data_IF_590451653238
#
_entry.id   IF_590451653238
#
_cell.length_a   1.000
_cell.length_b   1.000
_cell.length_c   1.000
_cell.angle_alpha   90.00
_cell.angle_beta   90.00
_cell.angle_gamma   90.00
#
_symmetry.space_group_name_H-M   'P 1'
#
loop_
_entity.id
_entity.type
_entity.pdbx_description
1 polymer ?
#
# COMPACT_ATOMS: atom_id res chain seq x y z
N UNK A 1 -15.06 -21.91 1.20
CA UNK A 1 -15.55 -20.63 1.02
C UNK A 1 -16.58 -19.78 1.62
N UNK A 2 -15.97 -19.29 3.10
CA UNK A 2 -16.34 -18.55 3.94
C UNK A 2 -16.51 -17.08 3.73
N UNK A 3 -15.42 -16.53 3.72
CA UNK A 3 -15.45 -14.92 3.29
C UNK A 3 -15.34 -14.83 1.35
N UNK A 4 -16.24 -14.17 0.82
CA UNK A 4 -15.77 -13.84 -0.58
C UNK A 4 -15.10 -12.53 -1.02
N UNK A 5 -15.35 -11.79 -0.13
CA UNK A 5 -14.47 -10.32 0.10
C UNK A 5 -13.86 -9.80 1.20
N UNK A 6 -14.54 -9.19 2.39
CA UNK A 6 -13.77 -8.79 3.67
C UNK A 6 -14.94 -9.36 4.52
N UNK A 7 -14.34 -9.51 5.74
CA UNK A 7 -15.26 -9.89 6.63
C UNK A 7 -14.21 -9.92 8.41
N UNK A 8 -14.77 -8.23 8.68
CA UNK A 8 -13.87 -8.02 10.09
C UNK A 8 -14.14 -8.78 10.94
N UNK A 9 -15.56 -9.36 11.53
CA UNK A 9 -15.62 -10.43 12.01
C UNK A 9 -14.98 -11.50 12.30
N UNK A 10 -14.76 -12.45 11.13
CA UNK A 10 -14.15 -13.43 10.93
C UNK A 10 -12.65 -13.09 11.75
N UNK A 11 -12.00 -11.95 11.34
CA UNK A 11 -10.80 -11.33 11.44
C UNK A 11 -10.52 -11.12 13.12
N UNK A 12 -11.88 -11.03 13.75
CA UNK A 12 -11.58 -10.83 15.15
C UNK A 12 -11.37 -11.77 15.94
N UNK A 13 -12.55 -12.97 15.40
CA UNK A 13 -12.58 -14.39 15.95
C UNK A 13 -11.06 -15.03 15.13
N UNK A 14 -10.46 -14.73 14.25
CA UNK A 14 -8.81 -15.36 14.34
C UNK A 14 -8.24 -14.98 15.25
N UNK A 15 -7.78 -13.61 15.62
CA UNK A 15 -7.09 -13.20 16.10
C UNK A 15 -7.27 -13.41 17.85
N UNK A 16 -8.84 -13.37 18.24
CA UNK A 16 -8.52 -14.24 19.48
C UNK A 16 -8.56 -15.62 19.67
N UNK A 17 -8.68 -16.47 18.85
CA UNK A 17 -8.15 -17.89 18.73
C UNK A 17 -6.43 -17.89 18.66
N UNK A 18 -5.81 -16.88 18.09
CA UNK A 18 -4.54 -16.88 18.29
C UNK A 18 -3.91 -16.29 19.68
N UNK A 19 -4.85 -15.73 20.81
CA UNK A 19 -4.64 -14.95 21.58
C UNK A 19 -4.52 -15.96 22.46
N UNK A 20 -5.76 -16.54 22.22
CA UNK A 20 -6.18 -17.79 23.20
C UNK A 20 -4.97 -19.18 23.20
N UNK A 21 -4.75 -19.40 21.87
CA UNK A 21 -3.37 -20.24 21.51
C UNK A 21 -2.51 -19.84 22.54
N UNK A 22 -1.68 -18.44 22.34
CA UNK A 22 -0.45 -18.29 22.95
C UNK A 22 -0.52 -18.58 24.17
N UNK A 23 -1.60 -17.90 24.77
CA UNK A 23 -1.92 -18.18 26.63
C UNK A 23 -3.19 -19.25 27.09
N UNK A 24 -2.65 -20.67 26.78
CA UNK A 24 -3.00 -21.45 27.03
C UNK A 24 -2.93 -21.86 28.39
N UNK A 25 -1.52 -21.60 28.91
CA UNK A 25 -1.15 -21.73 30.15
C UNK A 25 -1.84 -20.57 30.82
N UNK A 26 -2.65 -20.86 31.93
CA UNK A 26 -3.51 -19.53 32.33
C UNK A 26 -2.35 -19.37 33.79
N UNK A 27 -1.42 -20.16 33.91
CA UNK A 27 -0.04 -19.75 34.96
C UNK A 27 1.08 -18.92 34.47
N UNK A 28 1.09 -18.88 33.52
CA UNK A 28 2.09 -18.25 32.68
C UNK A 28 1.83 -16.68 32.19
N UNK A 29 2.89 -15.73 32.36
CA UNK A 29 2.71 -14.47 32.17
C UNK A 29 1.79 -14.54 30.79
N UNK A 30 0.53 -13.12 30.71
CA UNK A 30 0.10 -13.04 29.73
C UNK A 30 0.55 -12.36 28.56
N UNK A 31 0.87 -13.19 27.36
CA UNK A 31 1.15 -12.65 26.17
C UNK A 31 0.26 -11.90 25.42
N UNK A 32 1.04 -10.47 25.34
CA UNK A 32 0.34 -9.68 24.66
C UNK A 32 0.13 -9.40 22.74
N UNK A 33 -0.61 -9.20 21.80
CA UNK A 33 -1.04 -9.09 20.05
C UNK A 33 0.38 -8.26 20.28
N UNK A 34 1.01 -7.21 21.02
CA UNK A 34 2.36 -6.69 20.28
C UNK A 34 3.44 -7.79 20.24
N UNK A 35 3.43 -8.60 21.51
CA UNK A 35 4.41 -9.60 21.31
C UNK A 35 4.35 -10.45 20.11
N UNK A 36 3.22 -11.13 19.85
CA UNK A 36 2.79 -11.89 19.14
C UNK A 36 2.98 -11.50 17.52
N UNK A 37 3.09 -9.56 17.43
CA UNK A 37 3.37 -9.40 16.29
C UNK A 37 4.86 -9.38 16.03
N UNK A 38 5.65 -8.95 16.80
CA UNK A 38 6.97 -8.68 16.91
C UNK A 38 7.42 -10.09 16.76
N UNK A 39 7.00 -11.24 17.22
CA UNK A 39 7.86 -12.54 16.98
C UNK A 39 7.41 -13.18 15.98
N UNK A 40 6.21 -12.64 15.21
CA UNK A 40 5.47 -13.19 13.66
C UNK A 40 6.63 -11.86 12.72
N UNK A 41 7.02 -10.91 12.98
CA UNK A 41 7.96 -9.94 11.92
C UNK A 41 9.28 -10.52 12.32
N UNK A 42 9.71 -10.94 12.93
CA UNK A 42 11.01 -11.83 13.56
C UNK A 42 11.24 -13.02 12.70
N UNK A 43 10.41 -13.65 12.47
CA UNK A 43 9.99 -15.13 12.05
C UNK A 43 10.10 -14.64 10.00
N UNK A 44 9.11 -13.92 10.04
CA UNK A 44 9.17 -13.67 8.42
C UNK A 44 9.34 -12.17 8.10
N UNK A 45 9.92 -11.63 8.62
CA UNK A 45 10.12 -10.29 7.99
C UNK A 45 8.59 -9.23 8.34
N UNK A 46 9.06 -7.96 8.09
CA UNK A 46 7.89 -6.89 8.31
C UNK A 46 7.18 -6.18 7.00
N UNK A 47 6.25 -6.12 6.40
CA UNK A 47 5.57 -5.31 5.17
C UNK A 47 5.45 -4.24 6.35
N UNK A 48 6.11 -2.74 5.83
CA UNK A 48 5.75 -1.71 6.65
C UNK A 48 4.74 -0.69 4.89
N UNK A 49 3.09 -0.72 5.64
CA UNK A 49 2.81 0.01 4.69
C UNK A 49 1.80 1.35 4.98
N UNK A 50 1.56 2.13 3.91
CA UNK A 50 0.48 3.47 4.55
C UNK A 50 0.02 3.88 3.10
N UNK A 51 -1.14 4.24 3.60
CA UNK A 51 -2.04 4.55 2.77
C UNK A 51 -2.58 6.42 2.74
N UNK A 52 -2.23 6.99 1.54
CA UNK A 52 -2.09 8.61 1.41
C UNK A 52 -3.55 8.72 0.73
N UNK A 53 -4.71 9.37 1.26
CA UNK A 53 -5.90 9.91 0.23
C UNK A 53 -5.68 11.39 0.19
N UNK A 54 -5.60 11.81 -1.15
CA UNK A 54 -6.37 13.07 -1.41
C UNK A 54 -7.44 13.27 -1.98
N UNK A 55 -8.31 13.98 -0.92
CA UNK A 55 -10.44 13.76 -1.09
C UNK A 55 -10.55 15.37 -2.01
N UNK A 56 -11.61 15.29 -2.42
CA UNK A 56 -12.09 16.47 -3.01
C UNK A 56 -11.06 17.23 -4.10
N UNK A 57 -10.47 16.50 -5.09
CA UNK A 57 -9.61 16.57 -6.31
C UNK A 57 -10.52 17.25 -7.19
N UNK A 58 -10.86 17.86 -7.42
CA UNK A 58 -11.53 18.21 -9.16
C UNK A 58 -10.78 17.30 -9.99
N UNK A 59 -12.02 16.64 -10.89
CA UNK A 59 -12.58 15.23 -11.92
C UNK A 59 -11.38 15.69 -12.99
N UNK A 60 -10.52 16.53 -13.58
CA UNK A 60 -10.06 16.94 -14.26
C UNK A 60 -8.71 16.66 -14.05
N UNK A 61 -8.40 16.95 -12.70
CA UNK A 61 -6.94 16.92 -12.19
C UNK A 61 -6.76 15.89 -12.15
N UNK A 62 -7.76 15.06 -11.06
CA UNK A 62 -7.54 13.31 -10.92
C UNK A 62 -7.22 12.76 -12.10
N UNK A 63 -8.07 12.73 -12.84
CA UNK A 63 -7.52 11.97 -13.98
C UNK A 63 -6.50 12.45 -14.74
N UNK A 64 -5.92 13.57 -14.73
CA UNK A 64 -4.71 13.83 -15.12
C UNK A 64 -3.42 13.55 -14.68
N UNK A 65 -3.70 13.30 -13.32
CA UNK A 65 -2.65 12.25 -12.30
C UNK A 65 -2.68 11.41 -13.08
N UNK A 66 -3.36 10.58 -13.44
CA UNK A 66 -3.11 8.59 -13.57
C UNK A 66 -2.84 9.01 -15.14
N UNK A 67 -3.36 9.61 -16.16
CA UNK A 67 -3.12 9.72 -17.27
C UNK A 67 -1.43 9.99 -17.28
N UNK A 68 -0.74 11.27 -16.99
CA UNK A 68 0.16 11.36 -16.71
C UNK A 68 0.97 10.45 -15.87
N UNK A 69 0.76 9.08 -14.99
CA UNK A 69 1.56 8.03 -14.60
C UNK A 69 1.68 7.25 -15.48
N UNK A 70 0.47 7.34 -16.85
CA UNK A 70 1.01 6.20 -17.37
C UNK A 70 1.50 6.88 -18.80
N UNK A 71 1.34 7.59 -18.97
CA UNK A 71 1.89 7.99 -19.92
C UNK A 71 3.86 7.75 -19.75
N UNK A 72 4.08 7.85 -18.45
CA UNK A 72 5.47 7.91 -17.99
C UNK A 72 5.96 6.52 -17.73
N UNK A 73 4.96 5.44 -18.01
CA UNK A 73 5.75 4.29 -17.46
C UNK A 73 6.75 3.47 -18.71
N UNK A 74 6.92 4.17 -19.66
CA UNK A 74 8.55 3.73 -20.52
C UNK A 74 9.40 4.12 -20.23
N UNK A 75 9.59 5.48 -19.77
CA UNK A 75 10.36 6.25 -18.88
C UNK A 75 10.91 5.81 -17.31
N UNK A 76 10.03 5.30 -16.35
CA UNK A 76 10.13 4.56 -15.53
C UNK A 76 10.92 3.43 -15.32
N UNK A 77 10.50 2.35 -15.90
CA UNK A 77 10.93 1.23 -16.21
C UNK A 77 12.60 1.10 -15.79
N UNK A 78 13.16 0.97 -15.00
CA UNK A 78 14.93 1.05 -14.97
C UNK A 78 15.00 2.25 -14.08
N UNK A 79 14.42 3.00 -13.79
CA UNK A 79 14.90 4.42 -13.14
C UNK A 79 15.12 3.91 -11.58
N UNK A 80 15.76 5.12 -11.46
CA UNK A 80 16.93 4.38 -10.09
C UNK A 80 16.37 5.62 -9.12
N UNK A 81 16.19 5.57 -7.76
CA UNK A 81 16.12 6.66 -6.91
C UNK A 81 16.64 6.90 -5.92
N UNK A 82 17.13 7.52 -4.79
CA UNK A 82 17.89 7.51 -3.09
C UNK A 82 19.12 7.04 -3.51
N UNK A 83 19.90 7.27 -4.68
CA UNK A 83 21.32 7.05 -5.02
C UNK A 83 21.33 5.25 -5.35
N UNK A 84 20.29 5.44 -6.36
CA UNK A 84 20.60 3.31 -6.44
C UNK A 84 19.94 2.72 -5.62
N UNK A 85 19.03 3.17 -4.52
CA UNK A 85 18.23 2.29 -3.57
C UNK A 85 17.49 1.55 -3.92
N UNK A 86 16.22 2.04 -5.05
CA UNK A 86 14.88 1.86 -5.36
C UNK A 86 15.56 1.62 -7.11
N UNK A 87 14.87 1.08 -7.75
CA UNK A 87 15.13 0.59 -8.88
C UNK A 87 13.40 -0.18 -9.23
N UNK A 88 13.18 1.01 -10.18
CA UNK A 88 12.04 0.72 -11.00
C UNK A 88 11.93 -0.60 -11.61
N UNK A 89 11.06 -2.09 -11.27
CA UNK A 89 11.46 -3.10 -11.87
C UNK A 89 9.98 -3.30 -13.15
N UNK A 90 8.88 -2.46 -12.76
CA UNK A 90 8.03 -2.36 -13.59
C UNK A 90 6.72 -1.24 -13.55
N UNK A 91 6.11 -0.58 -14.38
CA UNK A 91 4.54 -0.15 -14.52
C UNK A 91 4.27 -0.21 -15.04
N UNK A 92 2.88 -0.77 -14.75
CA UNK A 92 1.39 -0.86 -15.25
C UNK A 92 0.21 -0.39 -14.56
N UNK A 93 -0.73 -0.85 -15.47
CA UNK A 93 -1.95 -0.77 -15.04
C UNK A 93 -2.82 -1.83 -14.23
N UNK A 94 -3.33 -2.38 -13.22
CA UNK A 94 -3.66 -3.93 -13.07
C UNK A 94 -5.33 -3.77 -13.91
N UNK A 95 -5.16 -4.98 -14.23
CA UNK A 95 -6.29 -5.90 -14.82
C UNK A 95 -6.45 -7.08 -14.43
N UNK A 96 -7.62 -7.38 -13.49
CA UNK A 96 -8.50 -8.67 -13.08
C UNK A 96 -8.84 -9.40 -13.75
N UNK A 97 -8.52 -10.72 -14.60
CA UNK A 97 -9.22 -11.55 -15.51
C UNK A 97 -9.91 -12.99 -14.54
N UNK A 98 -11.36 -12.76 -14.14
CA UNK A 98 -11.71 -13.65 -13.24
C UNK A 98 -11.48 -15.25 -13.37
N UNK A 99 -10.98 -16.17 -13.11
CA UNK A 99 -10.75 -17.31 -13.66
C UNK A 99 -11.93 -18.40 -13.32
N UNK A 100 -12.95 -17.87 -13.06
CA UNK A 100 -14.59 -17.84 -12.76
C UNK A 100 -15.44 -18.24 -14.70
N UNK A 101 -15.48 -16.78 -14.17
CA UNK A 101 -16.47 -16.34 -15.44
C UNK A 101 -15.88 -15.56 -16.73
N UNK A 102 -14.48 -15.80 -16.29
CA UNK A 102 -13.77 -14.98 -17.74
C UNK A 102 -13.82 -13.62 -17.90
N UNK A 103 -14.57 -12.80 -16.85
CA UNK A 103 -14.84 -11.35 -16.37
C UNK A 103 -13.88 -10.87 -16.69
N UNK A 104 -13.30 -9.43 -17.25
CA UNK A 104 -11.94 -8.54 -16.79
C UNK A 104 -12.45 -7.27 -16.38
N UNK A 105 -12.22 -7.38 -14.90
CA UNK A 105 -12.25 -5.96 -14.26
C UNK A 105 -10.50 -4.81 -14.86
N UNK A 106 -10.95 -4.17 -16.01
CA UNK A 106 -9.73 -3.15 -16.37
C UNK A 106 -9.46 -1.71 -15.37
N UNK A 107 -8.30 -0.94 -15.62
CA UNK A 107 -8.00 0.18 -15.06
C UNK A 107 -8.47 0.02 -13.52
N UNK A 108 -7.86 -1.11 -13.13
CA UNK A 108 -8.20 -0.90 -11.40
C UNK A 108 -6.89 -0.44 -10.25
N UNK A 109 -6.17 -0.03 -11.16
CA UNK A 109 -5.02 1.07 -10.08
C UNK A 109 -3.72 1.07 -10.92
N UNK A 110 -2.94 1.58 -10.56
CA UNK A 110 -1.66 1.72 -11.71
C UNK A 110 -0.72 1.53 -10.89
N UNK A 111 -0.33 0.22 -10.99
CA UNK A 111 1.32 -0.28 -10.06
C UNK A 111 2.80 0.17 -10.49
N UNK A 112 3.59 0.60 -9.64
CA UNK A 112 4.57 0.87 -9.77
C UNK A 112 5.73 -0.47 -8.60
N UNK A 113 6.60 -0.96 -9.39
CA UNK A 113 6.92 -2.02 -8.67
C UNK A 113 8.30 -1.97 -8.76
N UNK A 114 8.98 -2.30 -7.73
CA UNK A 114 10.79 -2.11 -7.48
C UNK A 114 11.07 -3.43 -6.99
N UNK A 115 12.33 -3.61 -7.63
CA UNK A 115 13.66 -4.33 -7.70
C UNK A 115 13.52 -4.93 -5.65
N UNK A 116 13.07 -6.00 -5.35
CA UNK A 116 13.06 -6.00 -4.09
C UNK A 116 11.73 -6.07 -3.27
N UNK A 117 10.82 -6.05 -4.34
CA UNK A 117 9.21 -6.64 -3.65
C UNK A 117 8.88 -4.91 -3.49
N UNK A 118 9.22 -3.97 -3.12
CA UNK A 118 8.57 -3.19 -2.86
C UNK A 118 7.77 -2.29 -3.79
N UNK A 119 6.80 -1.69 -3.16
CA UNK A 119 5.47 -0.99 -4.53
C UNK A 119 5.11 0.22 -4.28
N UNK A 120 4.33 0.89 -5.37
CA UNK A 120 3.26 1.77 -5.04
C UNK A 120 2.58 2.15 -5.43
N UNK A 121 1.47 1.85 -5.26
CA UNK A 121 -0.31 1.67 -6.10
C UNK A 121 -0.44 3.18 -5.67
N UNK A 122 -1.51 3.79 -7.56
CA UNK A 122 -2.42 4.49 -7.11
C UNK A 122 -3.52 4.11 -7.85
N UNK A 123 -4.55 4.53 -6.97
CA UNK A 123 -6.03 4.46 -7.32
C UNK A 123 -7.09 5.73 -7.37
N UNK A 124 -7.66 5.74 -8.39
CA UNK A 124 -8.91 6.69 -8.74
C UNK A 124 -9.93 6.13 -8.33
N UNK A 125 -10.67 7.03 -7.08
CA UNK A 125 -12.15 6.44 -6.75
C UNK A 125 -13.24 7.67 -6.66
N UNK A 126 -14.12 7.44 -7.81
CA UNK A 126 -15.29 8.13 -7.92
C UNK A 126 -15.68 8.63 -6.70
N UNK A 127 -15.70 9.33 -6.07
CA UNK A 127 -17.65 9.57 -4.95
C UNK A 127 -17.94 10.23 -5.73
N UNK A 128 -19.56 10.13 -5.85
CA UNK A 128 -20.83 10.66 -6.35
C UNK A 128 -21.11 11.47 -5.57
N UNK A 129 -20.63 13.12 -6.43
CA UNK A 129 -20.97 14.34 -5.84
C UNK A 129 -19.86 15.32 -5.06
N UNK A 130 -18.51 14.98 -4.93
CA UNK A 130 -17.72 15.90 -4.09
C UNK A 130 -16.36 16.00 -4.16
N UNK A 131 -16.22 15.60 -6.02
CA UNK A 131 -15.12 15.38 -6.40
C UNK A 131 -14.30 13.70 -6.07
N UNK A 132 -13.07 13.64 -6.87
CA UNK A 132 -12.78 12.76 -7.66
C UNK A 132 -11.38 11.98 -5.44
N UNK A 133 -11.44 10.97 -5.32
CA UNK A 133 -9.97 11.10 -4.37
C UNK A 133 -9.23 10.00 -5.11
N UNK A 134 -7.95 10.44 -4.77
CA UNK A 134 -6.37 9.45 -5.57
C UNK A 134 -5.97 9.29 -4.10
N UNK A 135 -6.08 7.70 -3.99
CA UNK A 135 -5.44 7.01 -3.10
C UNK A 135 -3.88 6.64 -3.64
N UNK A 136 -3.29 6.63 -2.97
CA UNK A 136 -1.84 6.58 -2.55
C UNK A 136 -1.17 5.45 -1.89
N UNK A 137 -1.07 4.13 -2.35
CA UNK A 137 -0.50 3.06 -1.56
C UNK A 137 0.78 2.42 -1.62
N UNK A 138 1.44 2.71 -0.21
CA UNK A 138 3.22 2.24 -0.31
C UNK A 138 3.29 1.47 0.50
N UNK A 139 4.36 0.11 -0.06
CA UNK A 139 5.05 -1.07 0.85
C UNK A 139 6.08 -1.28 0.86
N UNK A 140 6.80 -1.63 1.71
CA UNK A 140 7.77 -1.92 1.54
C UNK A 140 8.16 -3.04 2.65
N UNK A 141 9.10 -4.15 2.17
CA UNK A 141 9.36 -5.04 2.97
C UNK A 141 10.53 -5.04 3.07
N UNK A 142 10.72 -5.58 4.66
CA UNK A 142 11.94 -5.46 5.38
C UNK A 142 12.32 -6.66 6.44
N UNK A 143 13.67 -7.08 6.24
CA UNK A 143 13.67 -8.52 6.97
C UNK A 143 14.90 -8.24 7.88
N UNK A 144 15.50 -7.39 7.74
CA UNK A 144 16.77 -6.77 8.94
C UNK A 144 15.98 -6.70 10.08
N UNK A 145 16.21 -7.86 11.61
CA UNK A 145 15.79 -7.65 12.22
C UNK A 145 15.53 -6.61 13.52
N UNK A 146 17.36 -6.03 12.87
CA UNK A 146 17.38 -4.42 13.19
C UNK A 146 16.38 -3.38 12.85
N UNK A 147 15.82 -3.27 11.80
CA UNK A 147 15.02 -2.46 11.60
C UNK A 147 12.93 -2.86 11.43
N UNK A 148 12.98 -3.45 12.22
CA UNK A 148 11.23 -4.40 11.93
C UNK A 148 10.43 -3.40 13.19
N UNK A 149 11.08 -2.71 13.94
CA UNK A 149 10.54 -1.78 14.92
C UNK A 149 10.23 -0.34 14.77
N UNK A 150 11.13 0.22 13.30
CA UNK A 150 11.41 1.25 12.91
C UNK A 150 9.84 2.15 12.95
N UNK A 151 9.62 3.39 13.22
CA UNK A 151 8.18 3.73 13.27
C UNK A 151 7.81 3.98 11.10
N UNK A 152 6.66 3.45 11.01
CA UNK A 152 6.38 3.63 9.75
C UNK A 152 6.69 4.62 9.11
N UNK A 153 6.38 5.89 9.18
CA UNK A 153 6.49 7.27 8.62
C UNK A 153 8.11 7.15 8.35
N UNK A 154 9.03 6.53 9.05
CA UNK A 154 10.56 6.88 9.08
C UNK A 154 11.07 5.64 7.52
N UNK A 155 10.18 4.27 7.55
CA UNK A 155 10.56 3.27 6.84
C UNK A 155 10.28 3.47 5.31
N UNK A 156 9.07 4.32 5.52
CA UNK A 156 8.63 4.59 4.32
C UNK A 156 8.61 6.28 3.33
N UNK A 157 9.45 7.01 4.09
CA UNK A 157 9.78 8.33 4.09
C UNK A 157 10.36 8.27 2.55
N UNK A 158 11.34 7.65 2.09
CA UNK A 158 11.64 7.60 1.24
C UNK A 158 11.09 7.19 -0.21
N UNK A 159 10.35 6.31 0.09
CA UNK A 159 8.97 5.98 -1.04
C UNK A 159 7.75 6.98 -1.29
N UNK A 160 7.98 7.75 -0.22
CA UNK A 160 6.18 8.81 -0.58
C UNK A 160 7.48 10.04 -1.25
N UNK A 161 8.40 10.15 -1.26
CA UNK A 161 9.26 11.26 -1.29
C UNK A 161 9.30 10.56 -2.89
N UNK A 162 9.54 9.59 -3.70
CA UNK A 162 9.46 8.88 -5.01
C UNK A 162 7.84 8.83 -5.68
N UNK A 163 6.92 8.28 -4.62
CA UNK A 163 5.49 8.51 -5.15
C UNK A 163 5.22 9.83 -5.31
N UNK A 164 5.22 10.89 -4.61
CA UNK A 164 5.05 12.45 -4.53
C UNK A 164 5.81 12.49 -6.39
N UNK A 165 7.31 12.81 -6.64
CA UNK A 165 7.88 13.25 -7.54
C UNK A 165 7.52 12.26 -8.86
N UNK A 166 7.14 11.12 -9.41
CA UNK A 166 6.45 10.58 -9.86
C UNK A 166 4.89 10.81 -10.50
N UNK A 167 4.23 11.01 -9.45
CA UNK A 167 2.97 11.66 -9.51
C UNK A 167 2.61 13.01 -10.12
N UNK A 168 3.52 13.70 -9.53
CA UNK A 168 3.16 15.37 -9.46
C UNK A 168 2.31 15.93 -9.06
N UNK A 169 2.02 14.85 -7.77
CA UNK A 169 0.78 15.19 -7.10
C UNK A 169 0.66 16.64 -6.79
N UNK A 170 1.24 17.61 -5.74
CA UNK A 170 0.85 18.90 -6.00
C UNK A 170 1.03 20.00 -7.19
N UNK A 171 1.88 19.61 -8.03
CA UNK A 171 1.88 20.17 -9.31
C UNK A 171 0.32 20.61 -10.18
N UNK A 172 -0.07 18.73 -9.99
CA UNK A 172 -0.88 18.86 -10.92
C UNK A 172 -2.53 19.28 -9.83
N UNK A 173 -2.46 18.68 -8.80
CA UNK A 173 -4.08 18.76 -8.11
C UNK A 173 -4.02 20.28 -7.46
N UNK A 174 -2.39 20.90 -6.75
CA UNK A 174 -2.78 22.24 -6.26
C UNK A 174 -2.84 21.45 -4.57
N UNK A 175 -2.54 20.20 -4.36
CA UNK A 175 -2.70 20.17 -2.52
C UNK A 175 -1.15 19.55 -2.14
N UNK A 176 -0.57 19.85 -1.33
CA UNK A 176 0.66 20.19 -0.94
C UNK A 176 0.40 18.31 0.37
N UNK A 177 -0.39 18.36 1.03
CA UNK A 177 -0.32 17.13 1.69
C UNK A 177 -1.59 16.47 1.57
N UNK A 178 -1.85 15.36 1.96
CA UNK A 178 -2.85 14.40 1.79
C UNK A 178 -3.95 14.82 2.94
N UNK A 179 -4.80 14.26 2.75
CA UNK A 179 -6.22 14.72 3.36
C UNK A 179 -6.30 13.76 4.64
N UNK A 180 -5.96 12.68 4.32
CA UNK A 180 -6.34 11.56 5.24
C UNK A 180 -4.93 10.86 5.07
N UNK A 181 -4.27 9.95 6.18
CA UNK A 181 -3.10 8.74 6.64
C UNK A 181 -3.40 7.89 7.16
N UNK A 182 -3.58 6.94 6.47
CA UNK A 182 -3.68 5.38 7.23
C UNK A 182 -2.80 4.29 7.11
#
# INVERSE_FOLDING_TARGET
>A
NHVREKDGMWAVLAWLSILAHYNADASAPFVHIETIVKKHWETYGRNFYVRYDYEGVDKPKATAVMDNLIASFGSLVGKTFVGGKYQIESADEFEYLDPIDASVSSHQGIRILFVGGSRIIFRLSGTAGSGATIRMYLEKYENDPSKLTVPVREALSEMVGIALEISKMAATTGMDAPTVIT
#
